data_IF_385640734135
#
_entry.id   IF_385640734135
#
_cell.length_a   1.000
_cell.length_b   1.000
_cell.length_c   1.000
_cell.angle_alpha   90.00
_cell.angle_beta   90.00
_cell.angle_gamma   90.00
#
_symmetry.space_group_name_H-M   'P 1'
#
loop_
_entity.id
_entity.type
_entity.pdbx_description
1 polymer ?
#
# COMPACT_ATOMS: atom_id res chain seq x y z
N UNK A 1 -12.80 -7.60 -16.28
CA UNK A 1 -11.16 -7.13 -16.35
C UNK A 1 -10.42 -7.50 -15.19
N UNK A 2 -9.12 -8.07 -15.24
CA UNK A 2 -7.77 -8.29 -14.34
C UNK A 2 -7.62 -6.92 -14.31
N UNK A 3 -7.69 -6.81 -12.51
CA UNK A 3 -6.81 -5.99 -11.81
C UNK A 3 -7.64 -4.59 -12.22
N UNK A 4 -8.60 -4.52 -12.26
CA UNK A 4 -9.31 -3.38 -12.14
C UNK A 4 -9.57 -2.54 -11.28
N UNK A 5 -9.72 -3.38 -9.98
CA UNK A 5 -9.67 -2.84 -8.67
C UNK A 5 -8.53 -2.53 -7.85
N UNK A 6 -7.43 -3.98 -8.30
CA UNK A 6 -5.81 -3.38 -7.89
C UNK A 6 -5.88 -1.56 -8.51
N UNK A 7 -5.68 -1.65 -9.50
CA UNK A 7 -5.49 -0.15 -10.30
C UNK A 7 -5.85 0.98 -9.63
N UNK A 8 -7.03 0.12 -9.58
CA UNK A 8 -7.77 1.76 -8.78
C UNK A 8 -7.34 2.26 -7.12
N UNK A 9 -7.08 0.74 -6.97
CA UNK A 9 -6.75 1.30 -5.19
C UNK A 9 -5.09 1.59 -5.43
N UNK A 10 -4.24 1.01 -5.72
CA UNK A 10 -2.80 1.56 -6.02
C UNK A 10 -2.48 2.82 -6.68
N UNK A 11 -3.62 3.14 -7.00
CA UNK A 11 -3.38 4.51 -7.70
C UNK A 11 -3.78 5.74 -6.77
N UNK A 12 -5.12 5.47 -5.95
CA UNK A 12 -5.12 6.05 -5.02
C UNK A 12 -4.37 6.13 -3.78
N UNK A 13 -3.90 4.76 -3.30
CA UNK A 13 -2.79 4.84 -2.28
C UNK A 13 -1.51 5.58 -2.90
N UNK A 14 -1.00 5.62 -3.95
CA UNK A 14 -0.01 7.04 -4.54
C UNK A 14 -0.24 7.84 -4.76
N UNK A 15 -1.70 8.46 -4.99
CA UNK A 15 -2.11 9.87 -4.77
C UNK A 15 -2.17 10.38 -3.02
N UNK A 16 -2.40 9.33 -1.85
CA UNK A 16 -2.36 10.13 -0.68
C UNK A 16 -0.92 10.33 -0.44
N UNK A 17 0.39 9.35 -0.81
CA UNK A 17 1.10 9.52 -0.57
C UNK A 17 2.28 11.01 -1.09
N UNK A 18 1.25 11.48 -1.97
CA UNK A 18 1.64 12.87 -2.97
C UNK A 18 1.83 13.92 -1.49
N UNK A 19 2.95 14.75 -1.78
CA UNK A 19 2.83 16.09 -1.19
C UNK A 19 2.47 17.25 -1.26
N UNK A 20 2.22 18.49 -0.95
CA UNK A 20 1.85 17.79 0.41
C UNK A 20 0.90 17.20 1.20
N UNK A 21 1.03 16.32 2.43
CA UNK A 21 0.14 15.47 3.00
C UNK A 21 -1.28 16.55 3.79
N UNK A 22 -2.44 16.68 3.31
CA UNK A 22 -3.13 17.70 3.37
C UNK A 22 -3.66 17.47 5.14
N UNK A 23 -3.54 16.36 5.65
CA UNK A 23 -3.90 15.79 7.15
C UNK A 23 -2.59 15.46 7.81
N UNK A 24 -1.36 15.41 7.47
CA UNK A 24 -0.34 14.78 8.00
C UNK A 24 -0.11 14.00 7.53
N UNK A 25 1.56 13.41 7.88
CA UNK A 25 2.58 12.02 7.17
C UNK A 25 1.61 10.79 7.52
N UNK A 26 0.91 10.89 9.12
CA UNK A 26 1.07 9.42 9.80
C UNK A 26 -0.37 9.44 9.14
N UNK A 27 -1.49 10.09 8.52
CA UNK A 27 -2.93 10.58 8.34
C UNK A 27 -2.53 9.50 6.57
N UNK A 28 -1.82 10.21 5.93
CA UNK A 28 -1.62 10.37 4.49
C UNK A 28 -1.10 8.42 4.32
N UNK A 29 -0.28 7.74 5.40
CA UNK A 29 0.49 6.40 5.48
C UNK A 29 -0.85 5.55 5.67
N UNK A 30 -1.61 5.46 6.63
CA UNK A 30 -2.50 5.21 7.39
C UNK A 30 -3.87 4.94 6.12
N UNK A 31 -4.26 5.51 5.25
CA UNK A 31 -5.32 5.65 4.26
C UNK A 31 -4.67 4.97 3.30
N UNK A 32 -3.01 4.91 3.00
CA UNK A 32 -2.72 4.68 1.80
C UNK A 32 -2.07 2.65 1.96
N UNK A 33 -2.08 2.84 3.44
CA UNK A 33 -2.54 0.92 3.97
C UNK A 33 -4.00 0.59 3.79
N UNK A 34 -5.03 1.57 4.03
CA UNK A 34 -6.50 1.30 3.55
C UNK A 34 -6.54 0.46 2.56
N UNK A 35 -5.91 1.62 2.08
CA UNK A 35 -5.96 1.43 0.28
C UNK A 35 -5.31 -0.04 -0.71
N UNK A 36 -3.54 -0.42 -0.11
CA UNK A 36 -3.65 -1.47 0.05
C UNK A 36 -4.00 -2.56 0.11
N UNK A 37 -4.75 -2.72 1.16
CA UNK A 37 -5.20 -3.81 2.03
C UNK A 37 -6.50 -4.03 1.35
N UNK A 38 -7.09 -3.15 0.64
CA UNK A 38 -8.69 -3.51 -0.21
C UNK A 38 -7.63 -3.95 -1.41
N UNK A 39 -6.71 -3.25 -2.37
CA UNK A 39 -6.07 -3.75 -3.26
C UNK A 39 -5.25 -5.09 -3.15
N UNK A 40 -5.82 -5.71 -2.58
CA UNK A 40 -4.63 -6.76 -2.09
C UNK A 40 -5.05 -7.94 -1.70
N UNK A 41 -6.80 -7.57 -1.14
CA UNK A 41 -7.58 -8.98 -1.20
C UNK A 41 -7.92 -10.24 -1.53
N UNK A 42 -7.57 -9.63 -2.68
CA UNK A 42 -7.88 -10.92 -3.99
C UNK A 42 -6.67 -11.19 -5.07
N UNK A 43 -5.78 -10.99 -4.86
CA UNK A 43 -4.39 -11.23 -5.26
C UNK A 43 -3.36 -12.26 -4.89
N UNK A 44 -3.77 -13.21 -5.99
CA UNK A 44 -2.33 -14.46 -5.89
C UNK A 44 -1.47 -13.85 -6.00
N UNK A 45 -0.27 -14.91 -5.62
CA UNK A 45 1.02 -14.25 -5.89
C UNK A 45 1.33 -15.29 -7.41
N UNK A 46 0.64 -16.11 -7.29
CA UNK A 46 0.32 -17.05 -8.70
C UNK A 46 0.32 -16.26 -10.15
N UNK A 47 -0.49 -14.70 -9.59
CA UNK A 47 -0.70 -14.01 -10.90
C UNK A 47 0.02 -12.95 -11.23
N UNK A 48 1.13 -12.80 -10.17
CA UNK A 48 2.01 -11.55 -10.51
C UNK A 48 3.43 -12.44 -11.04
N UNK A 49 4.24 -11.33 -11.47
CA UNK A 49 5.26 -11.69 -12.20
C UNK A 49 6.27 -11.39 -11.03
N UNK A 50 7.63 -11.90 -10.52
CA UNK A 50 8.14 -12.09 -9.59
C UNK A 50 8.76 -10.91 -9.21
N UNK A 51 8.81 -9.69 -9.37
CA UNK A 51 9.22 -8.64 -9.21
C UNK A 51 7.88 -7.92 -7.95
N UNK A 52 6.65 -7.66 -8.94
CA UNK A 52 5.17 -7.46 -8.31
C UNK A 52 5.18 -8.69 -7.14
N UNK A 53 5.24 -9.57 -7.27
CA UNK A 53 5.42 -10.75 -5.90
C UNK A 53 5.76 -10.05 -4.93
N UNK A 54 7.37 -9.98 -4.97
CA UNK A 54 8.44 -9.13 -4.30
C UNK A 54 8.00 -8.21 -3.20
N UNK A 55 7.54 -7.07 -4.66
CA UNK A 55 6.71 -5.79 -3.78
C UNK A 55 5.81 -5.82 -3.08
N UNK A 56 4.32 -6.88 -3.38
CA UNK A 56 3.39 -7.65 -2.68
C UNK A 56 3.82 -8.10 -1.17
N UNK A 57 4.57 -8.95 -1.12
CA UNK A 57 5.56 -9.41 0.64
C UNK A 57 6.12 -8.33 0.71
N UNK A 58 6.91 -7.59 0.28
CA UNK A 58 7.33 -6.45 1.12
C UNK A 58 6.27 -5.70 1.26
N UNK A 59 5.62 -5.13 1.15
CA UNK A 59 4.17 -4.11 1.48
C UNK A 59 3.31 -4.95 2.54
N UNK A 60 2.83 -6.28 2.39
CA UNK A 60 2.67 -7.08 3.55
C UNK A 60 3.35 -7.20 4.86
N UNK A 61 4.90 -6.78 4.70
CA UNK A 61 5.40 -6.73 6.04
C UNK A 61 5.40 -5.41 6.66
N UNK A 62 5.85 -4.61 5.67
CA UNK A 62 5.25 -3.15 5.89
C UNK A 62 3.69 -2.54 6.71
N UNK A 63 3.00 -3.59 5.78
CA UNK A 63 1.79 -3.28 6.54
C UNK A 63 1.19 -4.32 8.06
N UNK A 64 2.05 -5.15 8.50
CA UNK A 64 2.23 -6.56 9.48
C UNK A 64 2.06 -5.75 10.75
N UNK A 65 0.61 -5.65 11.38
CA UNK A 65 0.29 -5.02 13.08
C UNK A 65 0.25 -6.40 13.74
N UNK A 66 0.69 -7.39 13.88
CA UNK A 66 1.59 -8.68 14.55
C UNK A 66 2.16 -7.89 15.53
N UNK A 67 1.52 -8.18 16.91
CA UNK A 67 2.06 -7.66 18.04
C UNK A 67 1.86 -6.31 18.49
N UNK A 68 1.53 -5.69 17.64
CA UNK A 68 1.04 -4.12 17.87
C UNK A 68 -0.29 -4.22 18.69
N UNK A 69 -0.25 -3.22 19.63
CA UNK A 69 -1.28 -2.57 21.11
C UNK A 69 -1.55 -1.63 20.61
N UNK A 70 -3.11 -1.39 20.55
CA UNK A 70 -3.61 0.13 20.43
C UNK A 70 -4.16 0.68 21.98
N UNK A 71 -3.21 1.55 22.36
CA UNK A 71 -4.06 1.70 23.76
C UNK A 71 -4.65 2.75 23.80
N UNK A 72 -5.06 3.73 23.25
CA UNK A 72 -5.62 4.97 22.54
C UNK A 72 -6.68 4.83 21.63
N UNK A 73 -6.98 3.53 21.16
CA UNK A 73 -8.16 2.98 20.46
C UNK A 73 -8.52 3.90 18.88
N UNK A 74 -7.29 4.33 18.88
CA UNK A 74 -7.09 5.18 17.12
C UNK A 74 -6.80 4.30 15.83
N UNK A 75 -6.51 2.79 16.05
CA UNK A 75 -5.97 1.59 15.17
C UNK A 75 -4.75 1.65 15.12
N UNK A 76 -4.39 -0.05 15.01
CA UNK A 76 -2.98 -0.54 15.18
C UNK A 76 -2.26 0.20 13.92
N UNK A 77 -2.59 0.57 13.06
CA UNK A 77 -1.98 1.33 11.42
C UNK A 77 -1.51 2.56 12.13
N UNK A 78 -2.26 2.97 12.88
CA UNK A 78 -1.81 4.48 13.09
C UNK A 78 -0.57 4.68 14.37
N UNK A 79 -0.47 3.06 15.51
CA UNK A 79 0.41 3.31 16.11
C UNK A 79 1.60 3.04 15.00
N UNK A 80 1.50 1.66 14.14
CA UNK A 80 2.54 1.55 13.34
C UNK A 80 3.28 2.77 12.19
N UNK A 81 2.10 4.30 11.57
CA UNK A 81 2.57 4.83 11.31
C UNK A 81 3.11 6.08 11.65
N UNK A 82 3.30 6.15 13.34
CA UNK A 82 3.84 6.62 14.16
C UNK A 82 5.84 6.34 14.24
N UNK A 83 5.59 5.46 14.48
CA UNK A 83 6.77 4.30 14.63
C UNK A 83 7.36 4.07 13.66
N UNK A 84 7.36 4.90 11.92
CA UNK A 84 8.15 4.46 11.26
C UNK A 84 9.21 5.23 10.89
N UNK A 85 10.40 5.40 10.73
CA UNK A 85 11.00 5.81 10.41
C UNK A 85 11.20 6.67 8.94
N UNK A 86 11.86 7.72 8.52
CA UNK A 86 11.55 8.24 7.16
C UNK A 86 12.09 7.37 6.07
N UNK A 87 13.19 6.14 6.47
CA UNK A 87 13.34 5.21 4.86
C UNK A 87 12.13 4.37 4.97
N UNK A 88 10.99 3.95 6.28
CA UNK A 88 10.50 3.44 5.69
C UNK A 88 9.25 3.85 4.81
N UNK A 89 9.19 5.25 5.08
CA UNK A 89 8.21 5.82 4.69
C UNK A 89 8.31 6.15 2.85
N UNK A 90 10.37 6.42 2.78
CA UNK A 90 10.37 6.05 1.34
C UNK A 90 10.40 4.69 1.01
N UNK A 91 10.24 3.58 1.35
CA UNK A 91 10.45 2.36 1.14
C UNK A 91 8.82 2.02 0.69
N UNK A 92 7.86 2.19 1.61
CA UNK A 92 6.29 2.52 1.50
C UNK A 92 5.90 3.03 0.22
N UNK A 93 6.78 4.38 0.09
CA UNK A 93 6.29 5.47 -1.52
C UNK A 93 6.74 4.72 -2.79
N UNK A 94 7.53 3.80 -2.53
CA UNK A 94 8.52 3.53 -3.59
C UNK A 94 7.62 2.12 -4.27
N UNK A 95 7.71 1.23 -3.20
CA UNK A 95 6.77 -0.17 -3.06
C UNK A 95 4.98 0.60 -4.04
N UNK A 96 4.80 1.33 -3.59
CA UNK A 96 3.35 1.34 -4.20
C UNK A 96 3.12 2.32 -5.21
N UNK A 97 4.34 3.01 -5.35
CA UNK A 97 4.20 3.78 -7.00
C UNK A 97 5.02 2.60 -7.70
N UNK A 98 5.71 1.27 -7.64
CA UNK A 98 5.72 0.46 -8.56
C UNK A 98 4.41 -0.52 -8.76
N UNK A 99 3.78 -0.74 -7.57
CA UNK A 99 2.72 -1.42 -7.87
C UNK A 99 1.33 -1.02 -8.20
N UNK A 100 1.34 0.21 -8.44
CA UNK A 100 0.21 0.82 -8.81
C UNK A 100 0.88 1.39 -10.88
N UNK A 101 2.14 1.26 -10.76
CA UNK A 101 2.52 1.44 -12.14
C UNK A 101 2.33 -0.31 -12.71
N UNK A 102 2.61 -1.50 -12.09
CA UNK A 102 2.05 -2.61 -12.17
C UNK A 102 0.88 -2.89 -13.11
N UNK A 103 0.13 -2.29 -11.80
CA UNK A 103 -1.47 -3.17 -11.96
C UNK A 103 -2.00 -2.52 -13.43
N UNK A 104 -1.87 -1.27 -12.82
CA UNK A 104 -2.25 -0.17 -14.26
C UNK A 104 -1.77 -0.83 -15.86
N UNK A 105 -0.71 -1.12 -16.05
CA UNK A 105 -0.16 -1.54 -17.29
C UNK A 105 -0.84 -3.08 -17.38
N UNK A 106 -0.76 -4.04 -16.37
CA UNK A 106 -1.81 -4.88 -16.51
C UNK A 106 -2.96 -5.03 -16.71
N UNK A 107 -3.77 -4.11 -16.32
CA UNK A 107 -5.52 -3.69 -16.60
C UNK A 107 -5.66 -3.23 -18.01
N UNK A 108 -4.66 -2.05 -18.57
CA UNK A 108 -4.61 -1.66 -19.93
C UNK A 108 -4.11 -3.00 -21.07
N UNK A 109 -3.31 -4.19 -20.36
CA UNK A 109 -2.59 -5.22 -21.41
C UNK A 109 -3.84 -6.21 -21.81
N UNK A 110 -4.90 -6.11 -20.39
CA UNK A 110 -6.32 -7.38 -20.21
C UNK A 110 -7.51 -6.93 -20.74
N UNK A 111 -7.25 -5.20 -21.37
CA UNK A 111 -8.26 -4.65 -21.98
C UNK A 111 -9.14 -5.50 -23.32
#
# INVERSE_FOLDING_TARGET
>A
MKYRYQSEKFSTARRLLMLPHPRGETHSIVSAFHECSLGLQDVSEEDLDETAGEYVRRLRELMDTTGLEDPTGEGVWWVKARAMTESDEFEIARIIDELASWFGREFWSNR
#
